data_IF_342951773287
#
_entry.id   IF_342951773287
#
_cell.length_a   1.000
_cell.length_b   1.000
_cell.length_c   1.000
_cell.angle_alpha   90.00
_cell.angle_beta   90.00
_cell.angle_gamma   90.00
#
_symmetry.space_group_name_H-M   'P 1'
#
loop_
_entity.id
_entity.type
_entity.pdbx_description
1 polymer ?
#
# COMPACT_ATOMS: atom_id res chain seq x y z
N UNK A 1 0.45 3.43 -43.07
CA UNK A 1 -0.40 2.52 -43.33
C UNK A 1 -1.38 2.74 -44.20
N UNK A 2 -1.56 2.17 -45.09
CA UNK A 2 -2.62 2.20 -45.94
C UNK A 2 -4.19 2.81 -45.20
N UNK A 3 -5.08 3.69 -44.98
CA UNK A 3 -6.30 3.59 -44.58
C UNK A 3 -7.18 2.99 -45.37
N UNK A 4 -6.83 2.77 -46.39
CA UNK A 4 -7.88 1.33 -47.61
C UNK A 4 -7.68 0.18 -46.99
N UNK A 5 -7.18 -0.63 -46.39
CA UNK A 5 -6.72 -1.72 -45.99
C UNK A 5 -8.38 -2.70 -45.53
N UNK A 6 -8.91 -3.29 -46.76
CA UNK A 6 -10.19 -4.08 -46.39
C UNK A 6 -9.98 -5.06 -45.70
N UNK A 7 -8.66 -5.86 -45.16
CA UNK A 7 -8.65 -6.36 -43.89
C UNK A 7 -8.57 -5.87 -42.58
N UNK A 8 -8.91 -4.43 -42.59
CA UNK A 8 -8.78 -3.46 -41.38
C UNK A 8 -10.50 -3.46 -41.08
N UNK A 9 -11.43 -3.47 -42.45
CA UNK A 9 -12.93 -3.27 -42.58
C UNK A 9 -13.37 -3.77 -41.17
N UNK A 10 -13.33 -5.42 -40.85
CA UNK A 10 -13.81 -5.96 -39.81
C UNK A 10 -13.47 -5.16 -38.31
N UNK A 11 -12.21 -4.98 -38.15
CA UNK A 11 -11.78 -4.79 -37.15
C UNK A 11 -12.12 -3.09 -36.56
N UNK A 12 -12.11 -1.97 -37.80
CA UNK A 12 -13.06 -0.69 -38.05
C UNK A 12 -14.31 -0.84 -37.39
N UNK A 13 -15.34 -1.94 -38.34
CA UNK A 13 -16.22 -1.87 -37.81
C UNK A 13 -17.01 -2.50 -36.48
N UNK A 14 -15.73 -3.43 -36.16
CA UNK A 14 -16.19 -3.63 -34.29
C UNK A 14 -15.63 -2.92 -33.44
N UNK A 15 -14.88 -2.03 -33.60
CA UNK A 15 -13.99 -0.51 -33.13
C UNK A 15 -15.13 0.13 -32.89
N UNK A 16 -16.38 0.44 -33.95
CA UNK A 16 -17.43 1.54 -34.24
C UNK A 16 -18.38 0.67 -33.76
N UNK A 17 -18.39 -0.45 -33.32
CA UNK A 17 -19.88 -0.76 -32.50
C UNK A 17 -19.71 -0.80 -31.15
N UNK A 18 -18.03 -0.83 -30.56
CA UNK A 18 -17.39 -0.47 -29.28
C UNK A 18 -17.03 0.96 -29.01
N UNK A 19 -16.89 1.89 -29.53
CA UNK A 19 -17.02 3.29 -29.73
C UNK A 19 -18.49 4.10 -29.34
N UNK A 20 -19.67 3.04 -30.12
CA UNK A 20 -20.67 3.82 -29.96
C UNK A 20 -21.14 3.34 -28.44
N UNK A 21 -20.73 2.84 -27.63
CA UNK A 21 -21.34 2.40 -25.95
C UNK A 21 -20.55 3.11 -25.63
N UNK A 22 -21.28 4.70 -24.50
CA UNK A 22 -20.71 5.33 -24.06
C UNK A 22 -20.02 4.59 -22.54
N UNK A 23 -18.60 5.30 -22.84
CA UNK A 23 -17.42 4.57 -22.07
C UNK A 23 -17.72 4.69 -20.90
N UNK A 24 -17.51 3.06 -19.97
CA UNK A 24 -18.13 3.07 -18.43
C UNK A 24 -17.19 4.21 -17.52
N UNK A 25 -16.03 4.53 -18.05
CA UNK A 25 -14.68 5.45 -17.95
C UNK A 25 -15.26 6.77 -17.74
N UNK A 26 -15.94 7.48 -19.11
CA UNK A 26 -16.74 8.68 -18.63
C UNK A 26 -17.76 8.79 -18.11
N UNK A 27 -18.66 7.82 -18.07
CA UNK A 27 -19.61 7.57 -17.36
C UNK A 27 -18.87 7.98 -15.50
N UNK A 28 -18.26 7.17 -15.20
CA UNK A 28 -17.74 7.26 -13.90
C UNK A 28 -16.82 8.64 -13.43
N UNK A 29 -16.65 9.34 -14.31
CA UNK A 29 -15.94 10.53 -14.74
C UNK A 29 -17.02 11.82 -14.32
N UNK A 30 -18.06 11.37 -15.12
CA UNK A 30 -19.04 12.63 -14.85
C UNK A 30 -19.65 12.15 -13.83
N UNK A 31 -19.81 11.33 -13.14
CA UNK A 31 -20.57 10.43 -11.67
C UNK A 31 -19.34 11.91 -10.54
N UNK A 32 -18.36 11.41 -10.87
CA UNK A 32 -17.02 11.50 -10.00
C UNK A 32 -16.94 13.38 -9.82
N UNK A 33 -17.04 14.26 -11.14
CA UNK A 33 -16.84 15.37 -11.40
C UNK A 33 -18.15 16.18 -11.10
N UNK A 34 -19.36 15.51 -10.84
CA UNK A 34 -20.81 15.83 -10.33
C UNK A 34 -21.03 16.13 -9.17
N UNK A 35 -20.11 15.01 -8.15
CA UNK A 35 -19.97 14.83 -6.32
C UNK A 35 -19.07 15.98 -6.04
N UNK A 36 -17.70 15.88 -6.85
CA UNK A 36 -16.92 17.41 -6.53
C UNK A 36 -17.75 18.55 -6.60
N UNK A 37 -18.58 18.71 -7.76
CA UNK A 37 -18.85 20.49 -8.03
C UNK A 37 -20.11 20.31 -7.82
N UNK A 38 -20.90 19.63 -6.50
CA UNK A 38 -21.96 19.53 -5.89
C UNK A 38 -22.82 19.99 -5.96
N UNK A 39 -23.32 19.11 -7.59
CA UNK A 39 -24.92 19.25 -7.90
C UNK A 39 -25.35 18.06 -7.05
N UNK A 40 -26.07 18.32 -6.03
CA UNK A 40 -26.69 17.85 -5.11
C UNK A 40 -27.45 16.65 -5.53
N UNK A 41 -27.27 15.38 -5.10
CA UNK A 41 -27.81 14.41 -5.00
C UNK A 41 -27.69 14.01 -3.13
N UNK A 42 -28.94 14.32 -3.01
CA UNK A 42 -28.94 14.09 -1.11
C UNK A 42 -28.74 12.53 -1.23
N UNK A 43 -27.66 11.51 -1.17
CA UNK A 43 -27.69 10.66 -0.40
C UNK A 43 -26.19 9.86 -0.10
N UNK A 44 -24.94 10.88 -0.67
CA UNK A 44 -23.61 10.79 -0.39
C UNK A 44 -23.47 11.29 0.79
N UNK A 45 -23.62 11.44 1.96
CA UNK A 45 -22.83 12.09 3.31
C UNK A 45 -22.05 10.77 3.00
N UNK A 46 -20.63 10.98 3.09
CA UNK A 46 -19.78 9.95 3.70
C UNK A 46 -20.29 10.02 5.26
N UNK A 47 -20.74 8.73 5.38
CA UNK A 47 -20.49 9.06 6.60
C UNK A 47 -19.74 8.47 7.33
N UNK A 48 -18.95 9.61 8.29
CA UNK A 48 -17.26 9.23 9.01
C UNK A 48 -17.57 7.77 10.09
N UNK A 49 -18.47 7.21 10.14
CA UNK A 49 -18.14 5.67 10.45
C UNK A 49 -17.75 5.01 9.50
N UNK A 50 -17.93 5.17 8.19
CA UNK A 50 -17.09 3.99 6.96
C UNK A 50 -15.59 4.64 6.90
N UNK A 51 -15.34 5.21 6.93
CA UNK A 51 -13.60 6.04 7.77
C UNK A 51 -13.10 5.24 8.80
N UNK A 52 -14.25 5.05 9.75
CA UNK A 52 -13.95 3.71 11.02
C UNK A 52 -13.54 2.47 10.76
N UNK A 53 -14.38 1.94 9.76
CA UNK A 53 -14.23 0.55 9.03
C UNK A 53 -12.50 0.32 8.67
N UNK A 54 -12.16 1.56 8.05
CA UNK A 54 -10.57 1.41 7.52
C UNK A 54 -9.94 1.26 8.44
N UNK A 55 -9.85 2.55 9.57
CA UNK A 55 -9.09 2.43 11.14
C UNK A 55 -9.35 1.28 11.40
N UNK A 56 -10.74 0.36 11.78
CA UNK A 56 -11.03 -0.69 12.59
C UNK A 56 -10.13 -1.51 11.87
N UNK A 57 -9.49 -2.10 10.27
CA UNK A 57 -9.46 -2.97 10.00
C UNK A 57 -7.58 -2.57 10.30
N UNK A 58 -7.18 -1.60 10.27
CA UNK A 58 -5.58 -1.51 10.46
C UNK A 58 -5.62 -1.46 12.42
N UNK A 59 -6.30 -1.19 12.87
CA UNK A 59 -6.56 -1.21 14.61
C UNK A 59 -6.96 -3.03 15.05
N UNK A 60 -7.52 -3.54 14.25
CA UNK A 60 -7.73 -5.11 14.25
C UNK A 60 -6.31 -5.96 14.28
N UNK A 61 -5.41 -5.68 13.47
CA UNK A 61 -3.87 -6.15 12.98
C UNK A 61 -3.20 -5.56 14.03
N UNK A 62 -3.36 -4.23 14.62
CA UNK A 62 -2.92 -3.69 15.52
C UNK A 62 -2.91 -4.36 17.26
N UNK A 63 -3.56 -5.18 17.54
CA UNK A 63 -4.06 -5.82 19.02
C UNK A 63 -3.13 -7.25 18.54
N UNK A 64 -2.60 -7.33 17.87
CA UNK A 64 -1.77 -8.43 18.00
C UNK A 64 -0.52 -8.16 18.15
N UNK A 65 -0.14 -8.59 19.58
CA UNK A 65 1.33 -8.10 19.86
C UNK A 65 2.32 -8.73 19.44
N UNK A 66 3.29 -8.54 18.66
CA UNK A 66 4.31 -9.61 17.94
C UNK A 66 5.80 -9.04 18.73
N UNK A 67 6.43 -9.94 19.00
CA UNK A 67 7.48 -9.94 19.56
C UNK A 67 9.19 -10.30 18.17
N UNK A 68 9.71 -9.12 17.91
CA UNK A 68 10.71 -9.28 17.08
C UNK A 68 12.16 -9.15 17.74
N UNK A 69 12.83 -10.63 17.38
CA UNK A 69 14.12 -10.63 17.88
C UNK A 69 15.11 -9.79 16.77
N UNK A 70 16.26 -9.44 17.36
CA UNK A 70 17.24 -8.64 16.08
C UNK A 70 18.22 -9.20 16.46
N UNK A 71 18.74 -9.14 15.09
CA UNK A 71 20.40 -10.53 15.01
C UNK A 71 21.51 -9.65 15.77
N UNK A 72 21.18 -8.48 16.86
CA UNK A 72 21.80 -8.20 17.68
C UNK A 72 21.41 -9.12 19.19
N UNK A 73 20.08 -9.57 19.23
CA UNK A 73 19.93 -10.64 20.31
C UNK A 73 18.48 -9.39 21.06
N UNK A 74 18.32 -8.55 20.59
CA UNK A 74 17.59 -7.92 21.25
C UNK A 74 15.88 -8.31 21.09
N UNK A 75 15.32 -8.39 22.14
CA UNK A 75 13.80 -8.53 21.64
C UNK A 75 12.77 -7.32 21.44
N UNK A 76 11.57 -6.90 20.71
CA UNK A 76 11.30 -5.73 20.70
C UNK A 76 9.77 -6.37 20.78
N UNK A 77 9.15 -5.94 21.58
CA UNK A 77 7.66 -6.16 21.81
C UNK A 77 6.41 -4.86 21.22
N UNK A 78 5.32 -5.06 20.74
CA UNK A 78 4.70 -4.44 20.54
C UNK A 78 3.67 -4.63 19.26
N UNK A 79 3.15 -3.53 18.54
CA UNK A 79 2.37 -3.56 17.25
C UNK A 79 4.11 -3.36 16.21
N UNK A 80 3.26 -3.92 14.79
CA UNK A 80 4.34 -3.89 13.68
C UNK A 80 5.55 -2.35 13.43
N UNK A 81 4.42 -1.09 13.93
CA UNK A 81 4.45 0.01 14.41
C UNK A 81 5.62 0.09 14.91
N UNK A 82 5.12 0.01 16.12
CA UNK A 82 5.77 0.34 17.66
C UNK A 82 7.13 -0.39 17.18
N UNK A 83 7.23 -1.82 16.87
CA UNK A 83 9.05 -2.41 16.80
C UNK A 83 9.63 -1.72 15.79
N UNK A 84 9.59 -1.12 14.67
CA UNK A 84 9.66 -0.23 13.72
C UNK A 84 10.50 0.90 14.55
N UNK A 85 9.69 2.04 15.01
CA UNK A 85 9.67 2.82 16.21
C UNK A 85 11.06 2.62 16.66
N UNK A 86 10.50 1.53 17.87
CA UNK A 86 12.06 1.04 18.83
C UNK A 86 13.17 1.03 17.88
N UNK A 87 13.20 0.11 16.88
CA UNK A 87 14.36 0.05 15.87
C UNK A 87 15.08 1.26 15.72
N UNK A 88 14.06 2.34 15.40
CA UNK A 88 14.35 3.46 15.16
C UNK A 88 15.45 4.29 15.79
N UNK A 89 14.58 4.36 17.43
CA UNK A 89 14.89 4.78 18.18
C UNK A 89 16.22 3.73 18.93
N UNK A 90 16.48 3.09 18.90
CA UNK A 90 17.80 2.49 18.97
C UNK A 90 18.83 2.39 18.19
N UNK A 91 18.75 2.80 16.85
CA UNK A 91 19.55 2.91 15.76
C UNK A 91 19.79 4.86 16.10
N UNK A 92 19.38 5.39 16.91
CA UNK A 92 19.62 7.42 17.11
C UNK A 92 18.76 8.25 15.85
N UNK A 93 18.09 7.45 15.28
CA UNK A 93 17.06 8.47 13.84
C UNK A 93 15.73 8.66 14.82
N UNK A 94 15.84 8.91 15.36
CA UNK A 94 14.42 9.78 16.31
C UNK A 94 14.41 11.10 15.40
N UNK A 95 15.29 12.00 15.42
CA UNK A 95 14.56 13.09 14.24
C UNK A 95 14.13 12.49 12.37
N UNK A 96 14.85 11.81 12.45
CA UNK A 96 13.83 11.16 10.67
C UNK A 96 12.53 10.66 10.59
N UNK A 97 12.06 11.12 9.71
CA UNK A 97 10.54 9.98 9.68
C UNK A 97 10.42 8.82 9.69
N UNK A 98 9.60 7.90 10.12
CA UNK A 98 9.58 6.18 10.41
C UNK A 98 9.64 5.97 9.00
N UNK A 99 9.07 6.57 7.76
CA UNK A 99 9.16 5.93 5.99
C UNK A 99 10.81 6.19 5.62
N UNK A 100 11.24 7.12 6.11
CA UNK A 100 12.55 7.22 5.35
C UNK A 100 13.50 6.23 6.13
N UNK A 101 14.00 6.26 7.33
CA UNK A 101 14.72 5.23 8.11
C UNK A 101 13.84 3.98 7.61
N UNK A 102 13.01 3.14 7.08
CA UNK A 102 12.64 2.19 6.83
C UNK A 102 13.43 1.90 5.02
N UNK A 103 13.22 3.53 4.34
CA UNK A 103 14.04 3.27 3.42
C UNK A 103 15.30 2.98 3.39
N UNK A 104 15.91 3.44 4.21
CA UNK A 104 17.16 3.33 4.52
C UNK A 104 18.01 2.15 4.85
N UNK A 105 16.76 1.80 5.77
CA UNK A 105 16.99 0.19 6.20
C UNK A 105 17.17 -0.93 4.80
N UNK A 106 16.03 -0.68 4.71
CA UNK A 106 15.83 -1.49 3.05
C UNK A 106 16.83 -1.23 2.16
N UNK A 107 17.69 -0.13 1.95
CA UNK A 107 18.30 0.25 1.04
C UNK A 107 20.03 -0.54 1.81
N UNK A 108 20.32 -0.43 2.80
CA UNK A 108 21.17 -1.21 3.55
C UNK A 108 21.29 -2.59 3.64
N UNK A 109 19.90 -3.14 3.60
CA UNK A 109 19.65 -4.59 3.62
C UNK A 109 19.95 -5.41 1.77
N UNK A 110 19.42 -4.29 1.17
CA UNK A 110 19.77 -4.24 -0.27
C UNK A 110 21.27 -4.50 -0.78
N UNK A 111 22.35 -3.54 0.05
CA UNK A 111 23.73 -3.37 -0.37
C UNK A 111 24.48 -4.53 0.48
N UNK A 112 23.45 -5.21 1.27
CA UNK A 112 24.32 -6.45 2.37
C UNK A 112 23.90 -8.02 1.87
N UNK A 113 22.91 -7.88 1.51
CA UNK A 113 22.17 -8.95 0.88
C UNK A 113 21.53 -9.38 -0.10
N UNK A 114 21.59 -8.34 -1.24
CA UNK A 114 20.57 -8.28 -2.60
C UNK A 114 19.45 -8.45 -2.23
N UNK A 115 18.75 -8.47 -0.95
CA UNK A 115 17.33 -8.92 -0.96
C UNK A 115 16.87 -7.29 -0.88
N UNK A 116 15.61 -7.46 -2.07
CA UNK A 116 14.70 -5.53 -2.49
C UNK A 116 13.48 -6.24 -1.14
N UNK A 117 13.25 -5.61 -0.17
CA UNK A 117 12.92 -5.17 1.16
C UNK A 117 11.61 -4.26 0.96
N UNK A 118 10.27 -3.98 0.32
CA UNK A 118 9.64 -3.38 0.79
C UNK A 118 9.42 -2.38 2.27
N UNK A 119 9.34 -1.10 1.80
CA UNK A 119 9.55 -0.04 3.34
C UNK A 119 8.30 0.66 3.06
N UNK A 120 7.14 0.85 2.57
CA UNK A 120 5.97 1.28 2.75
C UNK A 120 4.94 1.10 4.14
N UNK A 121 4.69 -0.40 4.32
CA UNK A 121 4.21 -0.48 5.32
C UNK A 121 5.20 -1.47 6.13
N UNK A 122 4.99 -1.23 7.41
CA UNK A 122 6.08 -1.89 8.60
C UNK A 122 5.90 -3.50 8.61
N UNK A 123 4.78 -3.82 8.62
CA UNK A 123 4.33 -5.49 8.75
C UNK A 123 5.19 -6.21 7.71
N UNK A 124 4.94 -5.18 6.27
CA UNK A 124 5.59 -5.93 5.08
C UNK A 124 6.87 -6.02 5.18
N UNK A 125 7.19 -4.91 5.03
CA UNK A 125 9.00 -4.46 5.77
C UNK A 125 9.50 -5.83 6.71
N UNK A 126 8.74 -5.85 8.35
CA UNK A 126 9.61 -7.01 9.10
C UNK A 126 9.37 -8.37 8.29
N UNK A 127 8.06 -8.74 8.09
CA UNK A 127 8.17 -9.67 6.92
C UNK A 127 9.42 -10.02 6.06
N UNK A 128 9.55 -9.60 5.46
CA UNK A 128 10.67 -9.11 4.58
C UNK A 128 11.63 -9.61 5.08
N UNK A 129 12.38 -8.72 6.00
CA UNK A 129 13.83 -8.42 6.89
C UNK A 129 13.40 -9.96 7.78
N UNK A 130 12.63 -10.75 8.30
CA UNK A 130 12.54 -12.34 8.37
C UNK A 130 12.85 -13.07 7.50
N UNK A 131 11.89 -12.90 5.89
CA UNK A 131 12.14 -13.64 4.94
C UNK A 131 13.97 -13.62 4.97
N UNK A 132 14.37 -12.77 5.00
CA UNK A 132 15.64 -12.62 4.32
C UNK A 132 17.03 -12.65 5.83
N UNK A 133 16.47 -13.15 6.21
CA UNK A 133 16.91 -13.42 7.83
C UNK A 133 17.59 -12.50 8.47
N UNK A 134 17.12 -11.33 8.53
CA UNK A 134 17.48 -10.11 9.45
C UNK A 134 17.21 -9.73 10.57
N UNK A 135 16.09 -10.42 10.90
CA UNK A 135 15.05 -9.94 12.10
C UNK A 135 14.22 -12.01 11.95
N UNK A 136 14.15 -12.07 13.10
CA UNK A 136 12.83 -13.51 13.63
C UNK A 136 12.36 -13.22 14.53
N UNK A 137 10.76 -13.39 13.41
CA UNK A 137 9.49 -12.84 14.39
C UNK A 137 8.84 -13.82 15.08
N UNK A 138 8.75 -13.57 16.45
CA UNK A 138 8.25 -14.78 17.15
C UNK A 138 6.90 -14.20 17.51
N UNK A 139 6.14 -15.06 17.66
CA UNK A 139 4.20 -14.64 17.79
C UNK A 139 4.30 -15.16 19.10
N UNK A 140 4.19 -13.97 20.09
CA UNK A 140 2.94 -14.15 21.80
C UNK A 140 1.84 -14.80 21.23
N UNK A 141 1.81 -15.91 21.79
CA UNK A 141 0.61 -17.00 21.99
C UNK A 141 -0.49 -16.27 22.99
#
# INVERSE_FOLDING_TARGET
>A
MDEGDVRLSPWRERLSQIEEVPDPIDRLFAEIESVVHGVEQPGYYLDPSQLELFTSIHSATEKLTHVVRLSDGNRLRGTWVEIVQQMRERAGFLHEPLLEFMRRLAERWLEQRGAKIPFVDPETFLRSAAAGGFVRIELDE
#
